data_IF_189421089396
#
_entry.id   IF_189421089396
#
_cell.length_a   1.000
_cell.length_b   1.000
_cell.length_c   1.000
_cell.angle_alpha   90.00
_cell.angle_beta   90.00
_cell.angle_gamma   90.00
#
_symmetry.space_group_name_H-M   'P 1'
#
loop_
_entity.id
_entity.type
_entity.pdbx_description
1 polymer ?
#
# COMPACT_ATOMS: atom_id res chain seq x y z
N UNK A 1 6.51 -8.51 7.44
CA UNK A 1 5.89 -7.41 6.66
C UNK A 1 4.63 -7.16 6.41
N UNK A 2 3.46 -6.22 6.74
CA UNK A 2 2.44 -6.15 6.49
C UNK A 2 1.67 -5.10 5.81
N UNK A 3 0.69 -5.59 4.86
CA UNK A 3 -0.22 -4.50 4.24
C UNK A 3 -1.86 -4.88 4.88
N UNK A 4 -2.30 -3.94 4.98
CA UNK A 4 -3.56 -3.59 5.71
C UNK A 4 -4.76 -2.78 4.51
N UNK A 5 -6.01 -3.01 4.82
CA UNK A 5 -7.09 -2.46 4.24
C UNK A 5 -8.35 -2.89 4.91
N UNK A 6 -8.92 -1.70 5.46
CA UNK A 6 -9.95 -1.28 5.99
C UNK A 6 -11.21 -0.50 5.26
N UNK A 7 -12.40 -0.23 5.68
CA UNK A 7 -13.10 0.57 5.40
C UNK A 7 -12.69 2.06 5.40
N UNK A 8 -13.04 3.44 4.85
CA UNK A 8 -12.97 5.05 4.63
C UNK A 8 -12.66 5.15 6.81
N UNK A 9 -13.96 5.40 6.92
CA UNK A 9 -14.50 5.28 8.20
C UNK A 9 -13.07 4.67 9.48
N UNK A 10 -12.67 3.19 8.86
CA UNK A 10 -11.55 2.84 10.24
C UNK A 10 -10.21 3.90 10.23
N UNK A 11 -9.61 3.85 9.27
CA UNK A 11 -8.79 4.43 8.91
C UNK A 11 -7.71 5.48 9.42
N UNK A 12 -7.94 6.05 10.28
CA UNK A 12 -7.55 6.34 11.54
C UNK A 12 -7.35 5.81 12.43
N UNK A 13 -8.05 5.47 13.03
CA UNK A 13 -8.42 4.46 14.31
C UNK A 13 -7.34 2.81 14.03
N UNK A 14 -7.37 2.44 12.74
CA UNK A 14 -6.13 1.63 12.78
C UNK A 14 -4.78 2.14 12.51
N UNK A 15 -4.59 3.07 12.00
CA UNK A 15 -3.55 3.67 11.60
C UNK A 15 -2.72 3.96 13.22
N UNK A 16 -3.92 4.41 13.66
CA UNK A 16 -3.37 4.92 15.25
C UNK A 16 -3.13 3.80 16.18
N UNK A 17 -3.79 2.58 16.01
CA UNK A 17 -3.63 1.11 16.46
C UNK A 17 -2.38 0.91 15.59
N UNK A 18 -1.65 0.74 14.77
CA UNK A 18 -0.44 -0.08 13.86
C UNK A 18 0.99 1.44 14.45
N UNK A 19 0.54 2.83 14.76
CA UNK A 19 1.45 3.34 15.10
C UNK A 19 1.79 3.28 16.67
N UNK A 20 0.79 2.75 17.24
CA UNK A 20 1.17 2.21 18.70
C UNK A 20 2.24 1.13 18.99
N UNK A 21 1.88 0.20 18.07
CA UNK A 21 3.08 -0.52 17.97
C UNK A 21 4.61 -0.62 17.65
N UNK A 22 5.44 -0.67 18.13
CA UNK A 22 6.76 -0.45 18.38
C UNK A 22 7.18 -0.90 16.64
N UNK A 23 6.64 -2.30 16.47
CA UNK A 23 7.59 -2.33 14.78
C UNK A 23 6.56 -1.70 13.73
N UNK A 24 4.86 -1.01 14.16
CA UNK A 24 4.35 -0.18 13.51
C UNK A 24 4.64 1.26 13.54
N UNK A 25 5.75 1.89 14.04
CA UNK A 25 5.73 3.26 14.37
C UNK A 25 5.66 4.08 12.95
N UNK A 26 6.19 3.58 11.68
CA UNK A 26 6.47 3.97 10.15
C UNK A 26 5.20 3.98 9.47
N UNK A 27 4.08 3.31 10.02
CA UNK A 27 2.76 2.82 9.54
C UNK A 27 1.92 4.38 8.80
N UNK A 28 1.61 4.13 7.64
CA UNK A 28 1.21 5.22 7.02
C UNK A 28 0.27 5.03 5.98
N UNK A 29 -0.86 5.68 5.87
CA UNK A 29 -1.89 5.30 4.47
C UNK A 29 -1.09 5.64 3.29
N UNK A 30 -1.07 4.72 2.00
CA UNK A 30 -0.50 4.75 1.04
C UNK A 30 -1.10 4.57 -0.11
N UNK A 31 -2.78 4.69 -0.42
CA UNK A 31 -3.79 4.74 -1.23
C UNK A 31 -5.15 4.64 -0.82
N UNK A 32 -5.97 4.33 -1.74
CA UNK A 32 -7.18 4.09 -1.24
C UNK A 32 -7.61 2.43 -2.47
N UNK A 33 -8.52 1.80 -2.31
CA UNK A 33 -9.22 0.95 -3.28
C UNK A 33 -10.55 2.10 -3.99
N UNK A 34 -10.48 1.82 -5.51
CA UNK A 34 -11.85 2.35 -5.63
C UNK A 34 -11.82 1.40 -6.95
N UNK A 35 -13.49 1.34 -7.20
CA UNK A 35 -13.99 0.22 -8.51
C UNK A 35 -12.92 1.03 -9.73
N UNK A 36 -12.76 -0.41 -10.05
CA UNK A 36 -12.06 -0.38 -11.34
C UNK A 36 -11.93 -1.44 -12.32
N UNK A 37 -13.02 -1.52 -13.53
CA UNK A 37 -13.09 -3.11 -14.31
C UNK A 37 -11.87 -3.64 -14.52
N UNK A 38 -10.59 -2.92 -14.54
CA UNK A 38 -9.00 -3.38 -15.22
C UNK A 38 -8.62 -4.05 -14.24
N UNK A 39 -9.09 -3.59 -12.56
CA UNK A 39 -8.25 -4.37 -11.67
C UNK A 39 -6.94 -3.91 -11.44
N UNK A 40 -6.52 -2.84 -11.68
CA UNK A 40 -5.40 -1.96 -11.83
C UNK A 40 -4.79 -1.45 -10.73
N UNK A 41 -3.41 -1.40 -10.55
CA UNK A 41 -2.46 -0.80 -9.47
C UNK A 41 -1.77 0.04 -9.78
N UNK A 42 -1.94 1.55 -9.60
CA UNK A 42 -1.92 3.19 -9.97
C UNK A 42 -1.13 3.90 -8.73
N UNK A 43 -0.01 4.35 -9.06
CA UNK A 43 1.32 4.84 -7.82
C UNK A 43 0.50 6.11 -8.57
N UNK A 44 0.16 6.97 -7.70
CA UNK A 44 0.26 8.90 -8.09
C UNK A 44 2.41 9.14 -7.85
N UNK A 45 2.64 9.93 -8.54
CA UNK A 45 4.08 10.40 -8.84
C UNK A 45 4.13 12.00 -8.07
N UNK A 46 5.12 11.92 -8.15
CA UNK A 46 5.76 13.33 -7.15
C UNK A 46 5.34 14.69 -7.83
N UNK A 47 5.55 14.50 -9.28
CA UNK A 47 5.28 14.93 -10.30
C UNK A 47 3.63 15.08 -11.15
N UNK A 48 2.66 14.55 -9.97
CA UNK A 48 1.01 14.53 -9.94
C UNK A 48 0.62 13.52 -11.23
N UNK A 49 1.71 13.10 -11.61
CA UNK A 49 1.14 11.35 -12.95
C UNK A 49 0.44 11.01 -12.39
N UNK A 50 -0.10 9.75 -13.42
CA UNK A 50 -0.08 8.02 -13.00
C UNK A 50 0.70 7.01 -13.49
N UNK A 51 1.59 6.60 -12.93
CA UNK A 51 1.89 5.30 -12.98
C UNK A 51 1.42 3.81 -13.14
N UNK A 52 1.58 3.07 -13.87
CA UNK A 52 1.17 1.61 -13.74
C UNK A 52 2.06 0.41 -12.86
N UNK A 53 1.33 0.20 -11.59
CA UNK A 53 2.22 -1.39 -11.34
C UNK A 53 2.12 -1.99 -11.80
N UNK A 54 3.12 -2.78 -11.94
CA UNK A 54 3.09 -4.20 -13.41
C UNK A 54 3.92 -4.81 -12.33
N UNK A 55 3.29 -6.58 -12.02
CA UNK A 55 3.64 -7.50 -11.52
C UNK A 55 5.51 -7.92 -12.03
N UNK A 56 6.16 -8.23 -11.04
CA UNK A 56 7.51 -8.15 -11.12
C UNK A 56 7.59 -9.34 -12.17
N UNK A 57 8.15 -9.25 -13.19
CA UNK A 57 8.78 -10.28 -13.77
C UNK A 57 9.69 -11.28 -13.52
N UNK A 58 9.46 -11.93 -12.07
CA UNK A 58 10.22 -12.92 -11.58
C UNK A 58 10.71 -12.67 -10.82
N UNK A 59 11.77 -12.94 -9.80
CA UNK A 59 12.36 -13.35 -8.59
C UNK A 59 13.91 -12.19 -8.86
N UNK A 60 13.30 -11.04 -8.30
CA UNK A 60 15.08 -10.55 -8.90
C UNK A 60 15.98 -10.51 -8.27
N UNK A 61 15.91 -10.94 -6.84
CA UNK A 61 16.82 -11.45 -5.67
C UNK A 61 17.49 -12.52 -5.62
N UNK A 62 18.26 -13.47 -6.12
CA UNK A 62 17.93 -14.86 -5.73
C UNK A 62 18.20 -15.24 -3.76
N UNK A 63 17.40 -15.65 -3.07
CA UNK A 63 17.41 -15.91 -1.98
C UNK A 63 17.35 -14.93 -0.86
N UNK A 64 16.27 -13.73 -1.19
CA UNK A 64 15.84 -12.61 0.01
C UNK A 64 14.58 -13.12 0.61
N UNK A 65 13.89 -14.28 1.00
CA UNK A 65 12.83 -14.47 1.92
C UNK A 65 13.85 -14.42 3.44
#
# INVERSE_FOLDING_TARGET
KLIAICAPDDADKLLTAMRSHPLGKESVIIGQAVEDPNCFVQIKTRFGGRRMVDWLSGEQLPRIC
#
